data_IF_527386850129
#
_entry.id   IF_527386850129
#
_cell.length_a   1.000
_cell.length_b   1.000
_cell.length_c   1.000
_cell.angle_alpha   90.00
_cell.angle_beta   90.00
_cell.angle_gamma   90.00
#
_symmetry.space_group_name_H-M   'P 1'
#
loop_
_entity.id
_entity.type
_entity.pdbx_description
1 polymer ?
#
# COMPACT_ATOMS: atom_id res chain seq x y z
N UNK A 1 10.25 4.25 17.99
CA UNK A 1 10.22 3.12 17.12
C UNK A 1 11.36 3.41 15.88
N UNK A 2 12.45 1.87 15.51
CA UNK A 2 13.05 2.25 14.89
C UNK A 2 12.58 2.25 13.35
N UNK A 3 13.46 2.42 11.86
CA UNK A 3 12.83 2.13 10.77
C UNK A 3 11.96 0.87 10.26
N UNK A 4 12.84 -0.25 11.09
CA UNK A 4 12.42 -1.94 10.64
C UNK A 4 10.80 -1.35 11.08
N UNK A 5 10.43 -1.83 12.60
CA UNK A 5 9.39 -1.38 13.41
C UNK A 5 8.12 -0.42 12.93
N UNK A 6 8.48 0.61 11.95
CA UNK A 6 7.42 1.46 11.29
C UNK A 6 6.89 0.50 9.87
N UNK A 7 8.26 0.37 9.24
CA UNK A 7 8.07 -0.62 7.93
C UNK A 7 7.22 -1.81 8.19
N UNK A 8 7.66 -2.61 9.27
CA UNK A 8 6.42 -3.89 9.65
C UNK A 8 5.22 -3.26 9.89
N UNK A 9 4.94 -2.21 10.64
CA UNK A 9 3.75 -1.56 11.06
C UNK A 9 2.78 -1.35 9.47
N UNK A 10 3.19 -0.41 8.61
CA UNK A 10 2.85 0.54 7.57
C UNK A 10 2.57 -0.92 6.78
N UNK A 11 3.64 -1.60 6.21
CA UNK A 11 3.45 -3.10 5.24
C UNK A 11 2.04 -3.62 5.93
N UNK A 12 1.94 -3.93 6.94
CA UNK A 12 0.58 -5.07 7.27
C UNK A 12 -1.00 -3.89 7.24
N UNK A 13 -0.61 -2.64 7.79
CA UNK A 13 -1.63 -1.88 7.22
C UNK A 13 -2.24 -2.49 5.70
N UNK A 14 -1.19 -2.07 5.04
CA UNK A 14 -1.26 -2.03 3.38
C UNK A 14 -1.66 -2.79 2.78
N UNK A 15 -1.25 -4.22 3.93
CA UNK A 15 -1.89 -6.03 3.11
C UNK A 15 -3.55 -6.18 3.75
N UNK A 16 -3.71 -5.27 5.04
CA UNK A 16 -4.90 -5.68 5.11
C UNK A 16 -6.16 -5.16 4.18
N UNK A 17 -5.72 -3.79 4.14
CA UNK A 17 -6.30 -2.91 2.80
C UNK A 17 -6.67 -3.15 1.49
N UNK A 18 -5.25 -3.80 0.89
CA UNK A 18 -4.88 -4.60 -0.25
C UNK A 18 -6.09 -6.35 -0.29
N UNK A 19 -6.19 -6.72 0.60
CA UNK A 19 -7.43 -7.90 0.90
C UNK A 19 -8.80 -7.46 1.17
N UNK A 20 -9.03 -6.12 1.72
CA UNK A 20 -10.10 -5.78 2.25
C UNK A 20 -11.20 -4.78 1.49
N UNK A 21 -10.11 -3.97 0.27
CA UNK A 21 -10.53 -2.98 -0.69
C UNK A 21 -11.87 -3.32 -1.68
N UNK A 22 -12.65 -2.68 -1.45
CA UNK A 22 -14.04 -2.62 -2.20
C UNK A 22 -14.10 -1.91 -3.61
N UNK A 23 -14.33 -2.26 -4.57
CA UNK A 23 -14.03 -1.02 -5.95
C UNK A 23 -15.17 -0.93 -6.12
N UNK A 24 -15.76 0.73 -6.31
CA UNK A 24 -16.94 1.73 -6.71
C UNK A 24 -16.94 1.54 -8.35
N UNK A 25 -15.64 1.70 -8.78
CA UNK A 25 -15.11 1.80 -9.99
C UNK A 25 -14.34 1.04 -11.05
N UNK A 26 -14.98 0.16 -11.89
CA UNK A 26 -14.38 -1.13 -12.41
C UNK A 26 -13.51 -0.63 -13.21
N UNK A 27 -13.15 0.68 -13.88
CA UNK A 27 -12.51 1.19 -15.22
C UNK A 27 -11.14 0.48 -14.53
N UNK A 28 -10.49 -0.10 -16.41
CA UNK A 28 -9.46 -0.66 -16.06
C UNK A 28 -8.07 0.44 -15.42
N UNK A 29 -7.94 1.74 -15.80
CA UNK A 29 -7.17 2.77 -14.84
C UNK A 29 -7.18 2.11 -12.92
N UNK A 30 -8.36 1.96 -12.92
CA UNK A 30 -8.40 2.07 -11.26
C UNK A 30 -8.43 0.71 -11.40
N UNK A 31 -8.19 -0.54 -11.32
CA UNK A 31 -7.65 -1.54 -11.30
C UNK A 31 -6.49 -1.61 -11.48
N UNK A 32 -5.84 -1.15 -12.51
CA UNK A 32 -3.82 -0.88 -12.79
C UNK A 32 -3.45 -0.32 -11.67
N UNK A 33 -4.39 1.07 -10.96
CA UNK A 33 -3.58 2.02 -10.28
C UNK A 33 -3.58 1.30 -8.70
N UNK A 34 -4.27 0.53 -8.53
CA UNK A 34 -5.07 -0.23 -7.52
C UNK A 34 -3.64 -1.14 -7.69
N UNK A 35 -3.11 -1.59 -8.48
CA UNK A 35 -1.89 -2.87 -8.94
C UNK A 35 -0.47 -2.70 -8.66
N UNK A 36 -0.71 -1.20 -8.96
CA UNK A 36 0.64 -0.58 -8.65
C UNK A 36 0.69 -0.66 -6.93
N UNK A 37 -0.07 -0.25 -6.55
CA UNK A 37 -0.30 -0.33 -4.98
C UNK A 37 -0.06 -1.22 -4.24
N UNK A 38 -0.47 -2.67 -4.48
CA UNK A 38 0.14 -4.05 -4.76
C UNK A 38 1.77 -4.56 -4.80
N UNK A 39 2.25 -3.71 -5.79
CA UNK A 39 3.40 -4.00 -6.35
C UNK A 39 4.26 -3.07 -5.31
N UNK A 40 4.43 -1.90 -4.87
CA UNK A 40 4.67 -1.10 -4.04
C UNK A 40 5.07 -1.88 -2.80
N UNK A 41 3.89 -2.54 -2.45
CA UNK A 41 3.33 -3.30 -1.19
C UNK A 41 4.48 -4.77 -1.00
N UNK A 42 4.83 -5.33 -2.34
CA UNK A 42 5.38 -6.67 -2.87
C UNK A 42 7.21 -5.36 -2.63
N UNK A 43 7.57 -4.44 -3.19
CA UNK A 43 8.94 -3.85 -3.00
C UNK A 43 9.13 -3.59 -1.72
N UNK A 44 8.17 -3.23 -1.17
CA UNK A 44 8.42 -2.51 0.60
C UNK A 44 8.86 -4.00 1.76
N UNK A 45 8.19 -5.15 1.24
CA UNK A 45 8.59 -6.28 1.54
C UNK A 45 9.91 -6.90 1.11
N UNK A 46 10.35 -6.68 0.36
CA UNK A 46 11.81 -7.26 -0.51
C UNK A 46 12.62 -6.74 0.09
N UNK A 47 12.38 -4.97 0.04
CA UNK A 47 13.76 -3.98 0.96
C UNK A 47 13.70 -4.58 2.28
N UNK A 48 12.61 -4.38 2.89
CA UNK A 48 12.17 -4.86 4.79
C UNK A 48 13.75 -6.30 5.17
N UNK A 49 13.03 -7.25 4.17
CA UNK A 49 13.60 -8.69 3.98
C UNK A 49 15.44 -8.70 3.96
N UNK A 50 15.34 -7.58 2.96
CA UNK A 50 17.02 -7.02 2.94
C UNK A 50 17.83 -5.96 3.60
N UNK A 51 17.23 -5.96 4.68
CA UNK A 51 17.42 -4.81 6.08
C UNK A 51 17.59 -3.51 5.44
N UNK A 52 16.80 -2.93 3.92
CA UNK A 52 16.86 -1.83 3.57
C UNK A 52 15.64 -1.69 3.88
N UNK A 53 16.17 -0.25 5.49
CA UNK A 53 14.37 -0.07 6.04
C UNK A 53 14.28 1.58 4.90
N UNK A 54 15.11 2.13 4.68
CA UNK A 54 14.63 3.64 3.95
C UNK A 54 13.71 3.64 2.64
N UNK A 55 14.38 2.07 2.00
CA UNK A 55 13.67 2.03 0.44
C UNK A 55 12.17 1.10 0.91
N UNK A 56 12.24 0.27 2.00
CA UNK A 56 10.94 -0.24 2.52
C UNK A 56 10.20 0.95 2.53
N UNK A 57 10.15 1.83 3.41
CA UNK A 57 9.21 2.98 4.09
C UNK A 57 9.26 3.79 2.32
N UNK A 58 10.37 3.90 1.86
CA UNK A 58 9.51 4.64 0.52
C UNK A 58 8.33 3.67 -0.31
N UNK A 59 8.96 2.89 -0.33
CA UNK A 59 8.03 1.84 -1.30
C UNK A 59 7.17 2.16 -0.25
N UNK A 60 6.49 1.13 0.62
CA UNK A 60 5.33 1.45 1.81
C UNK A 60 4.20 2.34 1.89
N UNK A 61 5.33 3.59 1.91
CA UNK A 61 4.31 5.21 2.10
C UNK A 61 3.99 5.17 0.56
N UNK A 62 4.49 5.37 -0.47
CA UNK A 62 4.15 4.78 -1.91
C UNK A 62 2.59 4.65 -2.43
N UNK A 63 2.50 2.94 -1.40
CA UNK A 63 1.85 2.34 -1.86
C UNK A 63 0.45 2.67 -0.75
N UNK A 64 1.09 3.64 0.26
CA UNK A 64 -0.36 4.02 0.63
C UNK A 64 -0.86 5.12 0.22
N UNK A 65 -0.14 6.13 -0.13
CA UNK A 65 -0.34 7.23 -1.06
C UNK A 65 -1.49 7.16 -1.99
N UNK A 66 -0.85 5.96 -2.69
CA UNK A 66 -1.76 5.43 -3.83
C UNK A 66 -3.31 5.48 -3.51
N UNK A 67 -3.22 4.53 -2.51
CA UNK A 67 -4.85 3.89 -2.18
C UNK A 67 -5.65 5.04 -1.72
N UNK A 68 -5.05 5.60 -0.71
CA UNK A 68 -5.93 7.35 -0.14
C UNK A 68 -5.89 7.87 -1.47
N UNK A 69 -5.44 8.10 -2.30
CA UNK A 69 -5.67 9.03 -3.52
C UNK A 69 -7.03 8.22 -4.16
N UNK A 70 -7.14 6.79 -4.81
CA UNK A 70 -8.24 6.06 -5.27
C UNK A 70 -9.65 6.54 -4.03
N UNK A 71 -9.16 6.38 -2.64
CA UNK A 71 -10.29 6.58 -1.86
C UNK A 71 -10.86 7.62 -1.52
N UNK A 72 -9.82 8.77 -2.21
CA UNK A 72 -10.46 9.97 -1.57
C UNK A 72 -11.01 10.43 -3.15
N UNK A 73 -10.95 9.88 -4.07
CA UNK A 73 -11.66 9.99 -5.59
C UNK A 73 -12.80 9.40 -5.31
N UNK A 74 -13.11 8.46 -4.42
CA UNK A 74 -14.32 7.68 -4.29
C UNK A 74 -14.65 6.41 -4.94
N UNK A 75 -13.10 5.72 -6.14
CA UNK A 75 -13.11 5.02 -6.57
C UNK A 75 -13.43 3.90 -5.93
N UNK A 76 -12.58 3.79 -4.94
CA UNK A 76 -12.37 2.36 -4.22
C UNK A 76 -13.20 2.53 -2.54
N UNK A 77 -13.14 1.48 -1.48
CA UNK A 77 -13.38 1.66 -0.46
C UNK A 77 -12.89 1.32 0.96
N UNK A 78 -12.52 1.58 1.70
CA UNK A 78 -11.43 0.79 2.71
C UNK A 78 -11.38 1.65 4.15
N UNK A 79 -11.04 1.43 5.31
CA UNK A 79 -10.60 1.84 6.25
C UNK A 79 -9.38 1.11 6.67
N UNK A 80 -8.75 2.69 7.18
CA UNK A 80 -7.12 2.12 8.26
C UNK A 80 -7.69 1.79 9.46
N UNK A 81 -6.90 0.46 9.64
CA UNK A 81 -7.27 -0.43 10.87
C UNK A 81 -5.60 0.01 11.44
#
# INVERSE_FOLDING_TARGET
MNFKEKAEAYIKKVELVLAKAEFKDSRKEVIETFDYAKRYCFDAKHFLNKNDFASALACISYAEGILDALRLLNLIEFEWM
#
